data_IF_109436582777
#
_entry.id   IF_109436582777
#
_cell.length_a   1.000
_cell.length_b   1.000
_cell.length_c   1.000
_cell.angle_alpha   90.00
_cell.angle_beta   90.00
_cell.angle_gamma   90.00
#
_symmetry.space_group_name_H-M   'P 1'
#
loop_
_entity.id
_entity.type
_entity.pdbx_description
1 polymer ?
#
# COMPACT_ATOMS: atom_id res chain seq x y z
N UNK A 1 -41.83 22.08 36.64
CA UNK A 1 -41.42 20.80 36.78
C UNK A 1 -41.86 19.99 35.08
N UNK A 2 -40.48 19.47 34.66
CA UNK A 2 -41.15 18.98 33.55
C UNK A 2 -40.37 18.01 34.14
N UNK A 3 -41.77 16.65 33.81
CA UNK A 3 -41.77 15.14 33.54
C UNK A 3 -41.13 14.59 32.84
N UNK A 4 -39.91 14.30 32.74
CA UNK A 4 -39.13 13.27 32.34
C UNK A 4 -40.23 12.02 31.97
N UNK A 5 -40.41 11.83 30.41
CA UNK A 5 -40.96 10.58 30.23
C UNK A 5 -39.72 9.46 30.30
N UNK A 6 -39.82 8.83 31.38
CA UNK A 6 -39.18 7.33 31.09
C UNK A 6 -39.05 6.11 30.19
N UNK A 7 -40.10 6.19 29.50
CA UNK A 7 -40.28 5.38 28.36
C UNK A 7 -39.29 5.93 27.45
N UNK A 8 -40.25 6.89 26.85
CA UNK A 8 -39.55 7.67 26.13
C UNK A 8 -37.69 7.47 26.12
N UNK A 9 -37.37 7.93 27.07
CA UNK A 9 -35.75 8.22 27.66
C UNK A 9 -34.97 6.86 27.52
N UNK A 10 -35.74 5.27 27.91
CA UNK A 10 -35.26 4.17 27.94
C UNK A 10 -35.03 3.91 25.91
N UNK A 11 -36.14 3.91 25.49
CA UNK A 11 -36.28 3.47 24.34
C UNK A 11 -35.26 4.49 22.94
N UNK A 12 -34.88 6.08 23.52
CA UNK A 12 -34.02 6.89 22.83
C UNK A 12 -32.50 6.37 23.33
N UNK A 13 -32.51 5.99 24.99
CA UNK A 13 -30.85 5.52 24.68
C UNK A 13 -30.57 3.63 24.65
N UNK A 14 -31.47 3.50 24.17
CA UNK A 14 -31.24 2.07 23.93
C UNK A 14 -30.79 1.87 22.06
N UNK A 15 -31.47 2.70 21.27
CA UNK A 15 -31.69 3.11 20.54
C UNK A 15 -30.07 4.02 19.67
N UNK A 16 -29.38 4.20 20.56
CA UNK A 16 -28.19 5.14 20.61
C UNK A 16 -27.20 4.29 20.65
N UNK A 17 -27.14 3.91 22.04
CA UNK A 17 -26.30 2.60 22.14
C UNK A 17 -26.62 1.47 20.76
N UNK A 18 -27.47 1.36 20.19
CA UNK A 18 -26.88 0.31 19.13
C UNK A 18 -26.62 0.74 18.02
N UNK A 19 -26.90 2.19 17.55
CA UNK A 19 -26.10 2.85 16.77
C UNK A 19 -24.66 3.10 17.20
N UNK A 20 -24.45 3.36 17.97
CA UNK A 20 -22.97 3.30 18.52
C UNK A 20 -22.64 2.27 18.90
N UNK A 21 -22.47 1.31 19.12
CA UNK A 21 -22.10 -0.05 19.04
C UNK A 21 -21.82 -0.92 17.81
N UNK A 22 -23.04 -0.31 16.61
CA UNK A 22 -22.64 -0.52 15.22
C UNK A 22 -21.59 0.18 14.34
N UNK A 23 -21.52 1.55 14.85
CA UNK A 23 -20.70 2.72 14.36
C UNK A 23 -18.64 2.08 15.06
N UNK A 24 -19.27 1.32 16.36
CA UNK A 24 -17.84 1.59 16.74
C UNK A 24 -17.49 -0.32 16.39
N UNK A 25 -18.41 -0.95 15.64
CA UNK A 25 -18.54 -2.99 15.60
C UNK A 25 -17.85 -2.06 14.04
N UNK A 26 -18.24 -1.30 13.11
CA UNK A 26 -17.78 -0.78 11.60
C UNK A 26 -16.42 -0.62 11.53
N UNK A 27 -16.26 0.91 12.97
CA UNK A 27 -14.56 0.83 12.81
C UNK A 27 -13.83 -0.08 12.85
N UNK A 28 -14.13 -1.04 14.26
CA UNK A 28 -13.16 -2.00 14.53
C UNK A 28 -12.95 -2.99 13.72
N UNK A 29 -13.98 -3.35 12.86
CA UNK A 29 -13.69 -4.52 11.26
C UNK A 29 -12.97 -3.33 10.67
N UNK A 30 -13.15 -2.42 9.99
CA UNK A 30 -11.84 -1.56 9.33
C UNK A 30 -10.54 -1.18 9.45
N UNK A 31 -10.65 -1.26 11.31
CA UNK A 31 -9.00 -1.45 11.52
C UNK A 31 -8.38 -3.07 11.80
N UNK A 32 -9.35 -4.20 11.73
CA UNK A 32 -9.30 -5.50 12.23
C UNK A 32 -8.61 -5.58 10.84
N UNK A 33 -9.56 -5.39 9.88
CA UNK A 33 -9.02 -5.64 8.21
C UNK A 33 -7.12 -4.94 7.81
N UNK A 34 -7.41 -3.72 8.70
CA UNK A 34 -6.23 -2.84 8.15
C UNK A 34 -4.85 -3.37 9.05
N UNK A 35 -4.78 -4.28 9.64
CA UNK A 35 -4.01 -5.08 10.91
C UNK A 35 -3.38 -6.53 10.35
N UNK A 36 -4.52 -6.91 9.37
CA UNK A 36 -4.35 -8.40 8.97
C UNK A 36 -3.31 -8.32 7.94
N UNK A 37 -2.49 -8.92 7.54
CA UNK A 37 -1.66 -9.36 6.13
C UNK A 37 -2.22 -8.84 5.17
N UNK A 38 -3.99 -8.71 5.12
CA UNK A 38 -4.43 -8.65 3.76
C UNK A 38 -4.51 -7.02 2.86
N UNK A 39 -4.35 -7.00 1.67
CA UNK A 39 -4.34 -5.71 0.89
C UNK A 39 -5.65 -6.15 0.16
N UNK A 40 -6.75 -5.53 0.59
CA UNK A 40 -7.94 -4.78 -0.57
C UNK A 40 -7.75 -4.28 -1.69
N UNK A 41 -8.32 -5.08 -2.68
CA UNK A 41 -8.57 -4.81 -4.14
C UNK A 41 -10.06 -4.53 -4.17
N UNK A 42 -10.05 -2.68 -4.95
CA UNK A 42 -11.51 -2.50 -5.34
C UNK A 42 -11.42 -2.36 -6.89
N UNK A 43 -13.15 -2.91 -7.46
CA UNK A 43 -13.03 -2.56 -8.34
C UNK A 43 -13.48 -1.62 -9.43
N UNK A 44 -13.13 -0.92 -10.10
CA UNK A 44 -13.33 0.14 -10.71
C UNK A 44 -13.57 0.25 -12.20
N UNK A 45 -14.81 0.86 -12.96
CA UNK A 45 -14.72 1.25 -14.65
C UNK A 45 -13.68 1.46 -15.30
N UNK A 46 -12.75 2.22 -14.88
CA UNK A 46 -11.38 2.41 -15.35
C UNK A 46 -9.97 2.57 -14.48
N UNK A 47 -9.01 1.81 -14.82
CA UNK A 47 -7.60 1.76 -13.64
C UNK A 47 -6.95 2.96 -14.05
N UNK A 48 -6.93 3.75 -13.36
CA UNK A 48 -6.16 5.10 -13.38
C UNK A 48 -4.35 4.71 -13.58
N UNK A 49 -3.50 5.30 -14.59
CA UNK A 49 -2.47 5.43 -15.38
C UNK A 49 -1.82 6.40 -14.20
N UNK A 50 -1.95 7.64 -13.68
CA UNK A 50 -1.26 8.70 -12.39
C UNK A 50 -2.12 8.32 -11.69
N UNK A 51 -1.02 8.96 -10.73
CA UNK A 51 -1.70 8.79 -8.70
C UNK A 51 -2.22 10.27 -8.38
N UNK A 52 -2.12 11.46 -9.62
CA UNK A 52 -3.60 12.26 -9.20
C UNK A 52 -4.82 12.60 -9.93
N UNK A 53 -5.14 10.92 -10.26
CA UNK A 53 -6.29 10.74 -10.15
C UNK A 53 -7.56 10.49 -9.27
N UNK A 54 -8.52 10.94 -8.91
CA UNK A 54 -9.63 11.22 -8.01
C UNK A 54 -9.99 9.80 -7.66
N UNK A 55 -10.05 8.58 -8.46
CA UNK A 55 -10.19 7.29 -8.24
C UNK A 55 -9.87 6.71 -7.39
N UNK A 56 -8.32 6.91 -7.10
CA UNK A 56 -7.94 6.64 -5.79
C UNK A 56 -8.63 6.95 -4.33
N UNK A 57 -9.22 8.22 -4.32
CA UNK A 57 -10.45 8.60 -3.48
C UNK A 57 -10.87 7.40 -2.99
N UNK A 58 -11.69 6.24 -3.65
CA UNK A 58 -12.23 5.08 -3.90
C UNK A 58 -11.35 3.90 -3.10
N UNK A 59 -10.21 4.10 -3.11
CA UNK A 59 -9.18 2.62 -3.00
C UNK A 59 -8.71 2.93 -1.46
N UNK A 60 -9.07 2.01 -0.75
CA UNK A 60 -8.22 1.67 0.91
C UNK A 60 -6.86 2.16 0.92
N UNK A 61 -6.30 2.79 1.39
CA UNK A 61 -5.06 2.89 1.79
C UNK A 61 -4.48 2.44 2.62
N UNK A 62 -3.58 1.49 2.90
CA UNK A 62 -2.81 0.90 4.17
C UNK A 62 -1.70 1.00 3.83
N UNK A 63 -1.42 1.60 5.15
CA UNK A 63 0.12 1.72 5.32
C UNK A 63 0.64 0.40 5.68
N UNK A 64 2.26 0.13 5.24
CA UNK A 64 2.83 -0.81 5.47
C UNK A 64 4.09 -0.63 5.93
N UNK A 65 4.79 -0.84 7.44
CA UNK A 65 5.95 -0.53 7.51
C UNK A 65 7.38 -1.45 6.85
N UNK A 66 7.99 -0.54 6.68
CA UNK A 66 9.37 -0.58 6.16
C UNK A 66 10.59 -1.20 7.01
N UNK A 67 11.26 -1.92 6.24
CA UNK A 67 12.41 -2.81 7.27
C UNK A 67 14.22 -1.98 6.29
N UNK A 68 14.72 -2.09 6.81
CA UNK A 68 16.19 -1.79 6.41
C UNK A 68 16.60 -2.91 5.96
N UNK A 69 17.35 -3.47 4.76
CA UNK A 69 17.55 -4.67 4.11
C UNK A 69 18.76 -5.56 4.77
N UNK A 70 18.44 -6.30 5.75
CA UNK A 70 19.90 -6.88 6.43
C UNK A 70 20.03 -8.65 5.94
N UNK A 71 19.05 -9.22 4.99
CA UNK A 71 19.25 -10.66 4.74
C UNK A 71 20.31 -10.75 3.88
N UNK A 72 20.99 -10.37 3.25
CA UNK A 72 22.53 -10.28 2.30
C UNK A 72 23.06 -9.20 2.15
N UNK A 73 24.46 -9.33 2.04
CA UNK A 73 24.96 -7.94 1.80
C UNK A 73 24.90 -7.74 -0.08
N UNK A 74 24.85 -6.29 -0.47
CA UNK A 74 25.25 -5.20 0.81
C UNK A 74 24.00 -4.82 1.84
N UNK A 75 24.05 -4.68 3.04
CA UNK A 75 23.14 -4.07 3.64
C UNK A 75 22.73 -2.43 3.63
N UNK A 76 21.53 -2.26 3.78
CA UNK A 76 21.30 -0.64 3.70
C UNK A 76 20.28 -0.16 3.48
N UNK A 77 19.93 0.81 3.36
CA UNK A 77 18.16 0.86 2.95
C UNK A 77 17.71 1.29 5.06
N UNK A 78 16.60 1.68 4.89
CA UNK A 78 16.08 2.03 6.06
C UNK A 78 15.69 3.93 6.18
N UNK A 79 16.18 4.42 5.19
CA UNK A 79 15.84 6.08 5.45
C UNK A 79 14.62 6.20 5.40
N UNK A 80 13.59 5.27 4.70
CA UNK A 80 11.74 5.50 4.89
C UNK A 80 11.43 4.58 5.29
N UNK A 81 10.44 4.85 6.44
CA UNK A 81 9.90 3.44 7.63
C UNK A 81 8.54 3.24 7.29
N UNK A 82 7.96 3.54 6.20
CA UNK A 82 6.40 3.11 6.35
C UNK A 82 6.05 3.85 4.49
N UNK A 83 5.46 3.39 3.98
CA UNK A 83 4.70 3.83 3.07
C UNK A 83 3.30 3.24 3.01
N UNK A 84 2.04 4.33 2.27
CA UNK A 84 1.08 3.64 1.71
C UNK A 84 0.83 2.83 0.43
N UNK A 85 -0.11 2.21 0.78
CA UNK A 85 -0.30 1.22 -0.73
C UNK A 85 -1.91 1.27 -0.92
N UNK A 86 -2.33 1.15 -1.94
CA UNK A 86 -3.40 1.76 -2.57
C UNK A 86 -3.31 0.27 -3.79
N UNK A 87 -4.47 -0.27 -3.67
CA UNK A 87 -4.75 -0.95 -5.47
C UNK A 87 -6.64 -0.91 -5.87
N UNK A 88 -6.34 -0.99 -6.89
CA UNK A 88 -7.48 -0.62 -7.73
C UNK A 88 -7.44 -2.15 -8.83
N UNK A 89 -8.95 -2.50 -9.53
CA UNK A 89 -8.57 -3.26 -10.53
C UNK A 89 -10.18 -2.91 -11.20
N UNK A 90 -9.87 -3.65 -12.68
CA UNK A 90 -10.51 -3.77 -13.62
C UNK A 90 -11.26 -4.87 -14.38
N UNK A 91 -11.73 -5.21 -15.08
CA UNK A 91 -12.03 -6.57 -15.66
C UNK A 91 -10.55 -6.86 -16.62
N UNK A 92 -9.40 -5.91 -16.81
CA UNK A 92 -8.69 -6.29 -18.02
C UNK A 92 -7.64 -5.63 -17.04
N UNK A 93 -7.57 -5.01 -16.40
CA UNK A 93 -5.98 -4.46 -15.49
C UNK A 93 -6.15 -4.07 -13.87
N UNK A 94 -4.96 -4.38 -13.16
CA UNK A 94 -4.62 -3.70 -12.05
C UNK A 94 -3.65 -2.83 -11.85
N UNK A 95 -4.03 -2.18 -10.95
CA UNK A 95 -2.95 -0.53 -10.66
C UNK A 95 -2.35 -1.14 -9.01
N UNK A 96 -0.90 -0.60 -8.80
CA UNK A 96 -0.88 -0.40 -7.00
C UNK A 96 -0.26 0.89 -7.36
N UNK A 97 -1.06 2.11 -6.52
CA UNK A 97 0.00 3.06 -6.03
C UNK A 97 0.30 2.98 -4.90
N UNK A 98 1.70 3.11 -4.70
CA UNK A 98 2.96 3.28 -3.79
C UNK A 98 2.76 4.78 -3.51
N UNK A 99 2.75 5.19 -2.37
CA UNK A 99 3.13 6.75 -1.50
C UNK A 99 4.04 6.36 -0.70
N UNK A 100 4.80 7.35 -0.77
CA UNK A 100 6.11 7.80 0.38
C UNK A 100 7.07 8.84 0.46
N UNK A 101 6.80 9.22 1.68
CA UNK A 101 7.46 10.85 2.52
C UNK A 101 9.45 10.00 1.73
N UNK A 102 9.40 11.14 1.02
CA UNK A 102 11.07 11.17 0.97
C UNK A 102 11.49 12.78 0.39
N UNK A 103 12.42 13.61 1.30
CA UNK A 103 12.37 14.73 1.42
C UNK A 103 13.72 15.35 0.31
N UNK A 104 14.14 14.30 -0.45
CA UNK A 104 14.84 14.79 -1.57
C UNK A 104 14.45 13.75 -3.24
N UNK A 105 15.06 14.79 -3.96
CA UNK A 105 14.27 14.34 -5.40
C UNK A 105 15.06 13.85 -6.08
N UNK A 106 15.65 12.69 -6.23
CA UNK A 106 16.97 12.24 -6.72
C UNK A 106 16.61 11.31 -8.21
N UNK A 107 16.68 12.14 -9.02
CA UNK A 107 15.88 11.93 -10.16
C UNK A 107 17.26 12.06 -11.67
N UNK A 108 18.45 12.53 -10.77
CA UNK A 108 19.41 12.15 -12.11
C UNK A 108 20.80 11.37 -11.39
N UNK A 109 21.37 10.44 -12.34
CA UNK A 109 22.55 9.44 -12.10
C UNK A 109 23.76 9.67 -13.04
N UNK A 110 23.58 10.93 -13.46
CA UNK A 110 24.88 11.19 -14.41
C UNK A 110 26.14 11.49 -13.29
N UNK A 111 26.05 11.89 -12.14
CA UNK A 111 27.28 12.23 -11.31
C UNK A 111 27.67 10.53 -10.85
N UNK A 112 28.87 10.92 -10.28
CA UNK A 112 29.35 9.37 -9.37
C UNK A 112 28.53 9.51 -8.50
N UNK A 113 28.08 8.38 -7.63
CA UNK A 113 27.37 8.53 -6.31
C UNK A 113 26.08 9.11 -6.32
N UNK A 114 25.86 9.61 -7.34
CA UNK A 114 24.25 9.56 -7.49
C UNK A 114 23.65 8.62 -8.06
N UNK A 115 22.55 8.43 -6.60
CA UNK A 115 21.65 7.11 -7.61
C UNK A 115 19.87 8.16 -7.75
N UNK A 116 19.32 6.93 -7.80
CA UNK A 116 17.91 7.45 -8.55
C UNK A 116 16.53 6.88 -7.37
N UNK A 117 15.74 7.87 -7.17
CA UNK A 117 14.64 7.10 -6.33
C UNK A 117 14.11 6.11 -7.07
N UNK A 118 13.76 5.26 -6.23
CA UNK A 118 12.56 4.18 -6.88
C UNK A 118 11.89 3.49 -5.65
N UNK A 119 11.10 2.89 -6.59
CA UNK A 119 9.82 1.50 -5.82
C UNK A 119 9.86 0.39 -6.71
N UNK A 120 8.57 -0.52 -6.21
CA UNK A 120 8.58 -1.98 -6.69
C UNK A 120 7.88 -2.15 -5.67
N UNK A 121 7.08 -3.17 -6.78
CA UNK A 121 6.34 -4.28 -5.84
C UNK A 121 6.94 -5.86 -6.48
N UNK A 122 7.01 -6.31 -5.77
CA UNK A 122 6.99 -7.86 -5.94
C UNK A 122 6.02 -8.79 -5.91
N UNK A 123 5.83 -9.70 -6.50
CA UNK A 123 4.71 -9.90 -6.88
C UNK A 123 4.15 -11.63 -6.89
N UNK A 124 3.79 -12.82 -6.28
CA UNK A 124 3.93 -14.30 -6.26
C UNK A 124 2.66 -14.60 -6.20
N UNK A 125 1.53 -15.27 -7.42
CA UNK A 125 0.06 -16.23 -7.54
C UNK A 125 0.75 -17.49 -6.92
N UNK A 126 -0.25 -17.63 -6.13
CA UNK A 126 -0.42 -19.62 -5.47
C UNK A 126 -0.05 -19.85 -4.50
N UNK A 127 0.80 -20.42 -3.96
CA UNK A 127 1.68 -20.65 -2.63
C UNK A 127 2.90 -19.79 -2.18
N UNK A 128 2.81 -19.09 -1.15
CA UNK A 128 3.73 -18.72 -0.33
C UNK A 128 5.29 -18.59 -0.92
N UNK A 129 5.88 -17.63 -1.73
CA UNK A 129 7.27 -17.83 -1.98
C UNK A 129 8.35 -17.65 -0.99
N UNK A 130 9.41 -18.06 -1.11
CA UNK A 130 10.72 -17.20 0.09
C UNK A 130 10.70 -15.97 -0.05
N UNK A 131 10.99 -14.72 0.93
CA UNK A 131 10.75 -13.57 1.03
C UNK A 131 12.18 -12.97 -0.07
N UNK A 132 12.83 -14.08 0.01
CA UNK A 132 14.58 -13.54 -0.69
C UNK A 132 14.56 -13.58 -1.93
N UNK A 133 13.68 -12.85 -2.40
CA UNK A 133 13.14 -12.90 -3.98
C UNK A 133 12.70 -14.17 -4.92
N UNK A 134 12.37 -15.00 -4.25
CA UNK A 134 12.23 -16.42 -4.77
C UNK A 134 13.17 -17.33 -4.46
N UNK A 135 13.10 -18.63 -5.37
CA UNK A 135 14.09 -19.48 -4.90
C UNK A 135 13.79 -20.05 -6.45
N UNK A 136 15.11 -21.47 -6.15
CA UNK A 136 15.10 -22.20 -7.67
C UNK A 136 13.95 -23.41 -7.68
N UNK A 137 13.07 -22.54 -8.71
CA UNK A 137 11.55 -23.78 -8.62
C UNK A 137 10.14 -22.59 -8.76
N UNK A 138 10.08 -21.31 -7.65
CA UNK A 138 9.31 -20.69 -7.56
C UNK A 138 9.93 -19.03 -7.46
N UNK A 139 10.10 -18.50 -8.90
CA UNK A 139 10.52 -17.29 -9.20
C UNK A 139 9.56 -16.52 -8.97
N UNK A 140 9.76 -15.39 -8.34
CA UNK A 140 8.78 -14.14 -8.24
C UNK A 140 9.24 -13.13 -9.13
N UNK A 141 8.03 -12.45 -9.75
CA UNK A 141 7.80 -11.37 -10.64
C UNK A 141 7.85 -9.86 -9.89
N UNK A 142 8.75 -8.85 -10.50
CA UNK A 142 8.74 -8.08 -9.47
C UNK A 142 8.88 -6.94 -11.10
N UNK A 143 7.41 -5.60 -10.40
CA UNK A 143 7.41 -4.22 -10.77
C UNK A 143 8.12 -3.48 -10.28
N UNK A 144 8.78 -2.83 -11.52
CA UNK A 144 10.06 -1.35 -10.95
C UNK A 144 9.71 -0.30 -11.44
N UNK A 145 10.00 0.78 -10.99
CA UNK A 145 10.00 2.12 -11.66
C UNK A 145 11.21 2.96 -11.01
N UNK A 146 12.11 3.13 -11.37
CA UNK A 146 12.97 4.39 -10.89
C UNK A 146 12.33 6.23 -11.60
N UNK A 147 12.57 7.26 -10.86
CA UNK A 147 12.55 8.41 -11.39
C UNK A 147 13.69 8.96 -12.11
N UNK A 148 14.45 8.41 -12.26
CA UNK A 148 15.54 8.82 -13.38
C UNK A 148 15.17 8.35 -14.71
N UNK A 149 13.99 7.38 -14.99
CA UNK A 149 13.17 6.81 -15.74
C UNK A 149 12.70 7.93 -16.47
N UNK A 150 11.85 8.82 -15.80
CA UNK A 150 10.64 9.61 -16.24
C UNK A 150 11.46 11.31 -15.89
N UNK A 151 12.35 11.81 -15.17
CA UNK A 151 12.23 13.03 -15.27
C UNK A 151 14.23 13.04 -15.72
N UNK A 152 14.66 12.08 -15.95
CA UNK A 152 16.33 12.35 -15.87
C UNK A 152 17.25 12.50 -17.46
N UNK A 153 15.82 12.41 -18.23
CA UNK A 153 16.25 11.90 -19.51
C UNK A 153 16.93 13.56 -20.42
N UNK A 154 16.56 14.47 -19.74
CA UNK A 154 16.85 16.09 -20.28
C UNK A 154 17.96 16.23 -19.43
N UNK A 155 18.82 15.64 -18.56
CA UNK A 155 19.33 16.47 -17.47
C UNK A 155 20.69 16.32 -18.45
N UNK A 156 22.00 16.85 -17.83
CA UNK A 156 23.45 16.65 -18.23
C UNK A 156 23.98 16.44 -16.93
N UNK A 157 25.07 15.92 -17.21
CA UNK A 157 26.18 15.78 -16.20
C UNK A 157 26.72 17.35 -16.63
N UNK A 158 27.19 18.17 -15.22
CA UNK A 158 27.73 19.72 -15.73
C UNK A 158 28.96 19.59 -16.02
N UNK A 159 29.30 18.28 -15.62
CA UNK A 159 31.00 18.49 -16.22
C UNK A 159 31.13 17.54 -17.77
N UNK A 160 30.20 16.90 -18.12
CA UNK A 160 30.33 15.94 -19.20
C UNK A 160 30.30 16.38 -20.42
N UNK A 161 30.28 17.92 -20.98
CA UNK A 161 29.65 18.65 -22.03
C UNK A 161 28.74 17.55 -22.70
N UNK A 162 28.53 17.38 -24.28
CA UNK A 162 28.51 15.96 -25.02
C UNK A 162 29.74 15.21 -25.13
N UNK A 163 30.05 14.52 -23.95
CA UNK A 163 31.33 13.29 -24.43
C UNK A 163 31.45 12.62 -25.94
N UNK A 164 30.09 12.72 -26.46
CA UNK A 164 29.89 12.15 -28.03
C UNK A 164 29.88 13.21 -28.89
N UNK A 165 30.08 15.00 -28.35
CA UNK A 165 30.18 16.08 -29.43
C UNK A 165 31.16 15.71 -30.34
N UNK A 166 31.74 14.63 -30.31
CA UNK A 166 32.94 14.57 -31.58
C UNK A 166 32.50 13.02 -32.49
N UNK A 167 32.64 13.38 -33.81
CA UNK A 167 32.29 12.08 -34.57
C UNK A 167 32.63 10.59 -33.89
N UNK A 168 31.87 10.06 -33.54
CA UNK A 168 32.21 8.13 -33.32
C UNK A 168 31.34 7.30 -33.15
N UNK A 169 31.30 6.33 -33.66
CA UNK A 169 30.82 4.64 -33.65
C UNK A 169 30.05 4.47 -32.85
N UNK A 170 28.47 4.85 -32.44
CA UNK A 170 27.78 4.89 -31.86
C UNK A 170 27.24 3.12 -31.21
N UNK A 171 27.83 2.76 -32.04
CA UNK A 171 27.93 0.84 -31.56
C UNK A 171 29.20 0.49 -30.71
N UNK A 172 30.24 1.47 -30.46
CA UNK A 172 31.60 1.42 -30.29
C UNK A 172 31.29 1.81 -28.81
N UNK A 173 30.90 3.22 -28.55
CA UNK A 173 31.09 3.88 -27.60
C UNK A 173 29.99 3.79 -26.61
N UNK A 174 28.84 3.25 -27.46
CA UNK A 174 27.90 3.47 -26.75
C UNK A 174 26.93 1.77 -26.75
N UNK A 175 28.04 0.91 -25.93
CA UNK A 175 27.79 -0.87 -26.21
C UNK A 175 26.86 -0.97 -25.44
N UNK A 176 25.80 -0.06 -24.53
CA UNK A 176 25.07 -1.08 -23.66
C UNK A 176 23.59 -0.71 -24.80
N UNK A 177 23.93 0.98 -25.73
CA UNK A 177 22.51 1.00 -26.50
C UNK A 177 22.61 -0.08 -27.62
N UNK A 178 24.26 -0.54 -28.08
CA UNK A 178 24.55 -1.64 -29.10
C UNK A 178 23.69 -2.84 -28.71
N UNK A 179 24.20 -3.46 -27.26
CA UNK A 179 23.85 -4.90 -26.74
C UNK A 179 22.20 -4.73 -26.37
N UNK A 180 21.09 -3.81 -26.85
CA UNK A 180 19.70 -3.32 -26.38
C UNK A 180 19.45 -3.26 -25.33
N UNK A 181 20.72 -3.01 -24.08
CA UNK A 181 20.61 -3.23 -22.61
C UNK A 181 19.41 -2.20 -22.52
N UNK A 182 18.31 -2.59 -21.57
CA UNK A 182 16.99 -1.90 -21.23
C UNK A 182 17.45 -0.40 -20.13
N UNK A 183 18.21 -1.07 -19.90
CA UNK A 183 19.20 0.29 -18.58
C UNK A 183 20.05 1.69 -19.17
N UNK A 184 20.28 1.14 -20.52
CA UNK A 184 21.07 2.01 -21.50
C UNK A 184 20.17 2.70 -22.18
N UNK A 185 18.82 2.81 -22.46
CA UNK A 185 18.00 3.52 -23.59
C UNK A 185 18.21 4.99 -23.32
N UNK A 186 17.88 5.46 -24.20
CA UNK A 186 18.27 7.50 -24.21
C UNK A 186 16.56 7.63 -23.56
N UNK A 187 15.50 7.14 -24.31
CA UNK A 187 14.21 7.51 -23.96
C UNK A 187 13.83 6.00 -22.84
N UNK A 188 12.94 6.66 -22.15
CA UNK A 188 11.52 5.00 -21.97
C UNK A 188 10.02 5.76 -21.77
N UNK A 189 9.45 4.81 -22.01
CA UNK A 189 8.09 5.12 -22.60
C UNK A 189 7.01 4.70 -21.31
N UNK A 190 7.46 3.58 -20.82
CA UNK A 190 6.42 2.80 -19.88
C UNK A 190 7.12 3.25 -18.44
N UNK A 191 8.35 4.08 -18.20
CA UNK A 191 8.61 4.14 -17.23
C UNK A 191 9.02 3.20 -15.80
N UNK A 192 8.59 2.16 -16.08
CA UNK A 192 8.62 0.51 -15.18
C UNK A 192 9.72 -0.25 -16.08
N UNK A 193 9.62 -1.20 -15.23
CA UNK A 193 10.16 -2.69 -15.89
C UNK A 193 9.72 -3.60 -15.15
N UNK A 194 9.08 -4.51 -16.05
CA UNK A 194 9.57 -6.08 -15.63
C UNK A 194 10.30 -7.27 -15.19
N UNK A 195 10.38 -7.72 -13.86
CA UNK A 195 11.57 -8.20 -13.92
C UNK A 195 11.45 -9.26 -13.39
N UNK A 196 11.82 -10.59 -13.20
CA UNK A 196 11.55 -12.03 -12.49
C UNK A 196 13.35 -12.03 -11.61
N UNK A 197 13.06 -13.15 -10.79
CA UNK A 197 14.29 -13.63 -9.63
C UNK A 197 13.79 -14.77 -9.20
N UNK A 198 14.44 -15.61 -8.92
CA UNK A 198 14.74 -17.20 -8.37
C UNK A 198 15.48 -17.24 -7.66
N UNK A 199 15.50 -15.88 -6.70
CA UNK A 199 16.76 -16.29 -5.23
C UNK A 199 17.71 -14.74 -5.66
N UNK A 200 18.06 -14.41 -4.32
CA UNK A 200 18.75 -13.12 -4.31
C UNK A 200 20.11 -13.16 -5.69
N UNK A 201 20.45 -12.34 -6.36
CA UNK A 201 21.48 -12.19 -7.01
C UNK A 201 20.70 -13.23 -8.59
N UNK A 202 20.11 -13.55 -8.74
CA UNK A 202 19.22 -13.52 -10.14
C UNK A 202 18.36 -12.70 -10.68
N UNK A 203 18.07 -11.44 -10.24
CA UNK A 203 17.49 -10.40 -10.75
C UNK A 203 17.63 -10.07 -12.42
N UNK A 204 16.57 -10.80 -12.82
CA UNK A 204 16.71 -10.72 -14.69
C UNK A 204 15.54 -9.79 -15.14
N UNK A 205 15.83 -9.15 -16.38
CA UNK A 205 14.87 -8.82 -17.18
C UNK A 205 13.91 -9.72 -17.64
N UNK A 206 12.58 -9.38 -17.20
CA UNK A 206 11.63 -10.58 -18.10
C UNK A 206 11.51 -10.61 -19.57
N UNK A 207 11.00 -11.63 -20.43
CA UNK A 207 10.92 -11.49 -21.58
C UNK A 207 10.17 -10.46 -22.27
N UNK A 208 9.50 -9.83 -21.80
CA UNK A 208 7.79 -9.26 -21.95
C UNK A 208 8.13 -8.15 -20.95
N UNK A 209 7.94 -7.04 -21.56
CA UNK A 209 7.28 -5.82 -20.28
C UNK A 209 6.45 -5.25 -20.76
N UNK A 210 5.13 -5.68 -19.82
CA UNK A 210 4.05 -5.30 -19.94
C UNK A 210 3.40 -4.49 -18.42
N UNK A 211 4.29 -3.43 -18.10
CA UNK A 211 4.10 -3.27 -17.31
C UNK A 211 4.44 -1.65 -17.47
N UNK A 212 3.14 -0.99 -17.11
CA UNK A 212 3.17 0.32 -17.23
C UNK A 212 3.72 1.15 -15.61
N UNK A 213 4.08 2.13 -15.53
CA UNK A 213 4.43 3.09 -14.89
C UNK A 213 4.88 4.24 -14.59
N UNK A 214 4.39 5.46 -13.07
CA UNK A 214 3.90 6.63 -13.76
C UNK A 214 4.50 7.21 -12.05
N UNK A 215 5.34 7.40 -11.74
CA UNK A 215 5.63 8.48 -11.01
C UNK A 215 5.14 10.35 -10.54
N UNK A 216 4.76 10.59 -9.59
CA UNK A 216 4.40 12.22 -9.46
C UNK A 216 4.67 12.27 -8.31
N UNK A 217 5.25 13.75 -7.88
CA UNK A 217 5.86 13.82 -6.89
C UNK A 217 5.02 15.50 -6.30
N UNK A 218 4.57 15.12 -5.43
CA UNK A 218 3.99 16.53 -4.57
C UNK A 218 4.30 17.08 -3.39
N UNK A 219 4.94 18.46 -3.17
CA UNK A 219 5.94 18.61 -2.03
C UNK A 219 7.12 17.34 -1.77
N UNK A 220 6.73 16.73 -0.23
CA UNK A 220 8.25 15.39 -0.30
C UNK A 220 7.61 14.70 -0.12
N UNK A 221 6.60 14.24 -1.24
CA UNK A 221 6.00 12.69 -1.32
C UNK A 221 5.77 11.97 -2.57
N UNK A 222 6.26 11.16 -2.88
CA UNK A 222 6.27 10.78 -3.89
C UNK A 222 4.84 9.87 -4.17
N UNK A 223 4.19 9.31 -5.09
CA UNK A 223 3.50 8.88 -5.22
C UNK A 223 3.59 7.97 -6.81
N UNK A 224 3.47 6.66 -6.93
CA UNK A 224 4.18 5.69 -8.33
C UNK A 224 2.72 4.79 -8.18
N UNK A 225 2.22 4.77 -9.36
CA UNK A 225 1.67 3.89 -9.87
C UNK A 225 2.19 3.21 -11.11
N UNK A 226 2.05 1.67 -10.62
CA UNK A 226 1.88 0.63 -11.38
C UNK A 226 0.88 -0.06 -12.13
N UNK A 227 0.61 -0.15 -13.51
CA UNK A 227 -0.26 -0.99 -13.92
C UNK A 227 0.13 -2.07 -15.35
N UNK A 228 -0.91 -3.06 -14.94
CA UNK A 228 -0.60 -3.91 -15.82
C UNK A 228 -2.03 -4.95 -16.22
N UNK A 229 -1.90 -5.27 -17.63
CA UNK A 229 -3.24 -6.60 -17.48
C UNK A 229 -2.91 -7.32 -16.86
N UNK A 230 -4.50 -8.31 -16.20
CA UNK A 230 -4.40 -9.61 -15.19
C UNK A 230 -3.32 -10.69 -16.30
N UNK A 231 -3.64 -10.23 -17.75
CA UNK A 231 -3.20 -11.52 -18.41
C UNK A 231 -1.58 -11.75 -18.23
N UNK A 232 -1.13 -12.83 -17.50
CA UNK A 232 0.34 -12.90 -17.22
C UNK A 232 0.89 -13.86 -18.35
N UNK A 233 0.78 -12.96 -19.45
CA UNK A 233 1.49 -13.86 -20.75
C UNK A 233 2.88 -14.59 -20.83
N UNK A 234 3.71 -13.58 -20.20
CA UNK A 234 4.77 -13.60 -19.76
C UNK A 234 5.24 -14.69 -18.85
N UNK A 235 6.23 -15.71 -19.28
CA UNK A 235 6.69 -16.58 -18.76
C UNK A 235 6.90 -17.02 -16.91
N UNK A 236 7.38 -15.56 -16.90
CA UNK A 236 7.39 -15.08 -15.23
C UNK A 236 6.70 -14.52 -14.45
N UNK A 237 5.20 -14.15 -15.26
CA UNK A 237 4.85 -12.80 -15.06
C UNK A 237 3.55 -13.53 -13.90
N UNK A 238 3.84 -13.00 -12.96
CA UNK A 238 2.32 -13.16 -11.53
C UNK A 238 1.34 -12.87 -12.44
N UNK A 239 0.22 -13.93 -12.25
CA UNK A 239 -0.99 -13.82 -13.23
C UNK A 239 -2.13 -13.44 -11.99
N UNK A 240 -3.01 -12.88 -12.46
CA UNK A 240 -4.35 -12.46 -11.40
C UNK A 240 -5.13 -13.45 -11.70
N UNK A 241 -5.29 -14.76 -11.43
CA UNK A 241 -6.10 -15.34 -11.38
C UNK A 241 -7.27 -15.17 -10.07
N UNK A 242 -8.13 -15.81 -10.55
CA UNK A 242 -9.58 -15.77 -9.56
C UNK A 242 -9.16 -16.99 -9.10
N UNK A 243 -9.39 -17.14 -7.50
CA UNK A 243 -9.19 -17.52 -6.32
C UNK A 243 -8.01 -18.22 -6.20
N UNK A 244 -6.80 -17.50 -6.55
CA UNK A 244 -5.52 -17.54 -5.96
C UNK A 244 -4.81 -16.37 -5.37
N UNK A 245 -4.14 -16.80 -4.25
CA UNK A 245 -3.88 -16.01 -2.80
C UNK A 245 -2.35 -14.87 -3.93
N UNK A 246 -2.48 -13.60 -4.38
CA UNK A 246 -1.45 -12.83 -4.74
C UNK A 246 -0.86 -12.56 -3.10
N UNK A 247 0.73 -12.98 -2.91
CA UNK A 247 1.27 -12.50 -2.20
C UNK A 247 2.29 -11.03 -2.96
N UNK A 248 2.39 -9.84 -2.02
CA UNK A 248 2.80 -8.51 -2.55
C UNK A 248 4.21 -8.43 -1.59
N UNK A 249 5.39 -7.85 -1.89
CA UNK A 249 6.35 -7.66 -0.97
C UNK A 249 6.58 -5.76 -1.40
N UNK A 250 7.10 -5.09 -0.65
CA UNK A 250 7.01 -3.70 -1.38
C UNK A 250 8.83 -2.92 -1.34
N UNK A 251 9.07 -2.37 -2.07
CA UNK A 251 10.36 -1.56 -1.86
C UNK A 251 10.45 -0.54 -2.04
N UNK A 252 11.31 0.33 -1.15
CA UNK A 252 11.53 1.60 -1.87
C UNK A 252 13.31 2.03 -1.79
N UNK A 253 13.70 3.01 -2.64
CA UNK A 253 15.17 3.50 -2.65
C UNK A 253 14.95 4.89 -2.68
N UNK A 254 15.64 5.98 -1.73
CA UNK A 254 16.38 7.02 -1.51
C UNK A 254 17.35 7.45 -2.13
N UNK A 255 17.39 8.01 -3.15
CA UNK A 255 18.66 8.12 -3.80
C UNK A 255 19.75 8.82 -3.12
N UNK A 256 19.83 10.17 -2.19
CA UNK A 256 20.77 10.76 -1.39
C UNK A 256 20.62 9.82 -0.29
N UNK A 257 20.10 9.04 0.28
CA UNK A 257 20.68 8.11 1.23
C UNK A 257 21.51 6.51 0.62
N UNK A 258 22.16 6.87 -0.35
CA UNK A 258 23.22 6.00 -1.17
C UNK A 258 22.32 4.31 -1.42
N UNK A 259 20.91 4.92 -1.05
CA UNK A 259 20.23 3.34 -1.18
C UNK A 259 20.05 3.09 -2.88
N UNK A 260 20.61 1.89 -3.58
CA UNK A 260 20.38 1.19 -4.76
C UNK A 260 20.49 -0.20 -4.37
N UNK A 261 20.59 -1.17 -5.38
CA UNK A 261 20.35 -2.48 -5.55
C UNK A 261 19.95 -2.94 -3.96
N UNK A 262 20.80 -4.07 -3.48
CA UNK A 262 20.18 -4.67 -2.12
C UNK A 262 19.75 -3.62 -1.28
N UNK A 263 20.75 -2.59 -1.19
CA UNK A 263 20.48 -1.03 -0.17
C UNK A 263 19.38 -0.24 -0.34
N UNK A 264 18.09 -1.39 0.58
CA UNK A 264 16.49 -0.84 0.44
C UNK A 264 15.37 -0.65 1.54
N UNK A 265 15.04 0.34 1.99
CA UNK A 265 13.87 -0.13 2.27
C UNK A 265 12.22 -0.59 1.78
N UNK A 266 12.61 -1.94 2.28
CA UNK A 266 11.58 -3.04 2.04
C UNK A 266 10.37 -3.65 3.41
N UNK A 267 9.40 -4.32 2.88
CA UNK A 267 8.60 -5.14 4.09
C UNK A 267 9.11 -6.71 3.78
N UNK A 268 9.44 -6.99 5.34
CA UNK A 268 9.72 -7.88 5.64
C UNK A 268 8.96 -9.40 5.68
N UNK A 269 7.61 -8.98 5.17
CA UNK A 269 6.78 -10.00 5.25
C UNK A 269 5.60 -9.65 3.81
N UNK A 270 4.99 -11.02 3.05
CA UNK A 270 4.11 -10.31 2.52
C UNK A 270 2.95 -9.93 3.07
N UNK A 271 2.21 -8.87 2.35
CA UNK A 271 0.76 -8.83 2.52
C UNK A 271 -0.03 -9.72 1.39
N UNK A 272 -1.65 -10.11 1.51
CA UNK A 272 -1.76 -11.05 0.60
C UNK A 272 -2.85 -10.59 -0.33
N UNK A 273 -3.22 -9.94 -1.14
CA UNK A 273 -4.16 -10.05 -2.31
C UNK A 273 -5.17 -10.54 -2.60
N UNK A 274 -6.48 -10.51 -2.18
CA UNK A 274 -7.34 -11.43 -2.34
C UNK A 274 -8.13 -10.77 -3.65
N UNK A 275 -7.37 -11.91 -4.46
CA UNK A 275 -8.13 -11.89 -6.07
C UNK A 275 -9.23 -12.24 -6.61
N UNK A 276 -10.32 -12.46 -5.55
CA UNK A 276 -11.78 -13.19 -5.47
C UNK A 276 -12.37 -12.03 -5.04
N UNK A 277 -12.24 -10.89 -4.26
CA UNK A 277 -13.03 -9.59 -3.44
C UNK A 277 -13.14 -8.35 -4.09
N UNK A 278 -13.55 -8.42 -5.84
CA UNK A 278 -13.51 -7.28 -6.19
C UNK A 278 -14.97 -6.72 -6.53
N UNK A 279 -15.78 -7.55 -5.02
CA UNK A 279 -16.99 -6.84 -4.77
C UNK A 279 -17.69 -7.83 -3.35
N UNK A 280 -18.34 -6.71 -2.54
CA UNK A 280 -18.46 -7.42 -1.42
C UNK A 280 -20.43 -8.03 -1.76
N UNK A 281 -20.07 -9.62 -1.15
CA UNK A 281 -21.47 -10.24 -0.93
C UNK A 281 -21.68 -9.87 0.65
N UNK A 282 -22.87 -9.48 0.86
CA UNK A 282 -23.16 -9.46 2.30
C UNK A 282 -23.57 -11.10 2.74
N UNK A 283 -23.21 -11.64 3.89
CA UNK A 283 -23.71 -13.12 3.90
C UNK A 283 -25.41 -13.14 3.98
N UNK A 284 -26.18 -14.11 3.44
CA UNK A 284 -27.73 -14.09 3.55
C UNK A 284 -27.64 -14.89 5.19
N UNK A 285 -28.63 -13.75 5.86
CA UNK A 285 -29.26 -14.23 6.99
C UNK A 285 -30.15 -15.80 7.26
N UNK A 286 -29.09 -16.99 6.87
CA UNK A 286 -29.90 -18.35 7.07
C UNK A 286 -30.07 -18.49 8.90
N UNK A 287 -30.95 -18.64 8.80
CA UNK A 287 -31.61 -19.38 10.59
C UNK A 287 -30.88 -19.96 11.38
N UNK A 288 -30.38 -20.11 13.06
CA UNK A 288 -31.00 -20.78 13.71
C UNK A 288 -30.15 -21.83 14.11
N UNK A 289 -29.78 -22.57 15.02
CA UNK A 289 -28.82 -23.31 15.74
C UNK A 289 -28.78 -23.59 16.96
N UNK A 290 -29.79 -23.75 17.83
CA UNK A 290 -30.34 -23.41 19.03
C UNK A 290 -28.94 -24.75 19.78
N UNK A 291 -28.43 -24.28 21.05
CA UNK A 291 -27.98 -25.18 22.10
C UNK A 291 -27.78 -24.37 23.40
N UNK A 292 -28.27 -24.18 24.11
CA UNK A 292 -28.57 -24.01 25.81
C UNK A 292 -27.24 -24.67 26.34
N UNK A 293 -26.61 -23.98 27.44
CA UNK A 293 -26.50 -24.56 28.59
C UNK A 293 -25.80 -23.62 29.65
N UNK A 294 -26.37 -23.91 31.06
CA UNK A 294 -26.81 -23.07 32.13
C UNK A 294 -25.37 -22.95 33.03
N UNK A 295 -25.08 -21.85 33.75
CA UNK A 295 -24.14 -21.89 34.88
C UNK A 295 -24.35 -20.50 35.95
N UNK A 296 -25.27 -20.60 36.51
CA UNK A 296 -25.28 -19.43 38.15
C UNK A 296 -23.71 -19.42 38.53
N UNK A 297 -23.47 -18.35 39.11
CA UNK A 297 -23.23 -18.19 40.68
C UNK A 297 -22.59 -16.34 40.86
N UNK A 298 -22.89 -16.31 42.03
CA UNK A 298 -22.98 -14.86 42.57
C UNK A 298 -21.50 -13.93 43.13
N UNK A 299 -21.83 -12.94 43.38
CA UNK A 299 -20.84 -12.50 44.58
C UNK A 299 -19.26 -12.38 43.82
N UNK A 300 -18.85 -10.54 44.27
CA UNK A 300 -19.25 -9.37 44.90
C UNK A 300 -18.13 -8.61 44.84
N UNK A 301 -17.76 -7.79 45.28
CA UNK A 301 -16.99 -6.70 46.02
C UNK A 301 -15.83 -5.68 45.17
N UNK A 302 -16.75 -4.40 45.07
CA UNK A 302 -15.56 -3.27 45.74
C UNK A 302 -14.94 -2.70 44.88
N UNK A 303 -14.47 -1.26 44.98
CA UNK A 303 -13.82 -0.50 44.43
C UNK A 303 -12.25 -0.09 45.08
N UNK A 304 -11.61 0.61 44.66
CA UNK A 304 -10.82 1.26 44.79
C UNK A 304 -9.77 2.35 43.52
N UNK A 305 -9.59 3.41 43.37
CA UNK A 305 -8.99 4.41 42.94
C UNK A 305 -7.69 4.48 43.17
N UNK A 306 -6.30 4.94 42.14
CA UNK A 306 -5.03 4.83 41.65
C UNK A 306 -5.56 5.99 40.92
N UNK A 307 -4.81 7.49 41.32
CA UNK A 307 -4.42 8.36 40.44
C UNK A 307 -3.18 8.57 40.56
N UNK A 308 -2.82 9.33 38.46
CA UNK A 308 -1.39 9.83 39.08
C UNK A 308 -1.46 10.20 37.25
N UNK A 309 -1.56 11.67 37.37
CA UNK A 309 -0.47 12.45 36.76
C UNK A 309 -0.57 12.70 34.91
N UNK A 310 -0.90 13.85 34.42
CA UNK A 310 -0.43 14.85 33.66
C UNK A 310 0.34 14.72 32.76
N UNK A 311 0.03 14.47 31.56
CA UNK A 311 0.97 14.86 30.59
C UNK A 311 0.28 15.44 29.17
N UNK A 312 -0.08 16.75 28.52
CA UNK A 312 -0.25 16.90 27.55
C UNK A 312 0.07 16.52 25.89
N UNK A 313 -0.43 15.81 25.40
CA UNK A 313 -0.04 15.51 23.79
C UNK A 313 -1.24 15.62 23.42
N UNK A 314 -1.45 16.60 22.26
CA UNK A 314 -2.48 16.11 21.57
C UNK A 314 -2.33 15.12 20.51
N UNK A 315 -2.65 13.83 21.08
CA UNK A 315 -2.91 12.61 19.84
C UNK A 315 -4.25 12.88 18.90
N UNK A 316 -4.01 13.02 17.80
CA UNK A 316 -5.45 12.92 16.74
C UNK A 316 -6.28 12.18 17.23
N UNK A 317 -6.59 10.89 17.53
CA UNK A 317 -7.08 9.99 18.03
C UNK A 317 -7.90 10.62 19.60
N UNK A 318 -7.86 11.70 20.30
CA UNK A 318 -8.52 12.47 21.21
C UNK A 318 -9.44 13.20 20.78
N UNK A 319 -9.09 13.57 19.72
CA UNK A 319 -9.92 15.06 19.14
C UNK A 319 -11.26 14.38 18.46
N UNK A 320 -11.48 12.71 18.00
CA UNK A 320 -12.58 12.18 17.60
C UNK A 320 -13.28 11.37 18.48
N UNK A 321 -12.88 11.46 20.26
CA UNK A 321 -13.72 10.94 21.22
C UNK A 321 -14.88 11.67 21.20
N UNK A 322 -14.04 13.72 21.56
CA UNK A 322 -15.32 14.55 21.80
C UNK A 322 -16.15 14.55 20.58
N UNK A 323 -15.90 14.88 19.19
CA UNK A 323 -16.87 14.79 18.00
C UNK A 323 -17.81 13.66 18.49
N UNK A 324 -17.41 12.55 18.65
CA UNK A 324 -18.55 11.51 18.74
C UNK A 324 -19.30 11.60 19.77
N UNK A 325 -18.94 11.84 20.77
CA UNK A 325 -19.57 12.10 21.94
C UNK A 325 -20.90 13.56 22.03
N UNK A 326 -20.61 14.28 21.33
CA UNK A 326 -21.56 15.60 20.88
C UNK A 326 -22.46 15.36 19.61
N UNK A 327 -21.86 14.54 18.77
CA UNK A 327 -22.77 13.24 17.75
C UNK A 327 -23.89 12.57 18.33
N UNK A 328 -23.62 11.68 19.62
CA UNK A 328 -24.50 11.04 19.94
C UNK A 328 -25.55 11.80 21.54
N UNK A 329 -24.80 12.73 21.78
CA UNK A 329 -25.69 13.67 22.65
C UNK A 329 -26.80 14.12 21.45
N UNK A 330 -26.14 15.00 20.96
CA UNK A 330 -27.39 15.34 19.49
C UNK A 330 -28.48 14.31 19.05
N UNK A 331 -27.94 12.99 18.66
CA UNK A 331 -28.89 12.23 18.77
C UNK A 331 -29.43 11.86 19.04
N UNK A 332 -28.99 11.08 20.63
CA UNK A 332 -29.90 11.04 21.45
C UNK A 332 -31.16 11.91 22.00
N UNK A 333 -30.75 13.31 21.85
CA UNK A 333 -31.76 14.87 21.94
C UNK A 333 -33.01 14.62 21.11
N UNK A 334 -32.52 14.77 20.21
CA UNK A 334 -33.53 14.36 19.13
C UNK A 334 -34.69 13.50 19.01
N UNK A 335 -33.51 12.04 19.03
CA UNK A 335 -34.89 10.97 19.42
C UNK A 335 -35.52 11.09 20.46
N UNK A 336 -35.25 11.59 21.69
CA UNK A 336 -35.89 11.64 23.49
C UNK A 336 -37.34 12.73 22.37
N UNK A 337 -37.60 13.70 22.03
CA UNK A 337 -38.12 14.64 21.74
C UNK A 337 -38.62 14.31 20.85
N UNK A 338 -38.89 13.25 19.90
CA UNK A 338 -39.56 12.53 18.91
C UNK A 338 -40.50 11.60 19.78
N UNK A 339 -40.12 10.71 20.47
CA UNK A 339 -40.54 10.07 21.18
C UNK A 339 -41.50 9.89 22.48
N UNK A 340 -41.17 11.25 22.61
CA UNK A 340 -41.82 12.53 23.87
C UNK A 340 -43.00 13.18 23.53
N UNK A 341 -43.39 12.75 22.12
CA UNK A 341 -44.14 13.18 21.53
C UNK A 341 -45.37 12.55 21.82
#
# INVERSE_FOLDING_TARGET
>A
MVKLDYEAARRATTATAVVMALLVAGQMAVAAAVTGGQQPLVATDEVPQTADSDRWSEAPSRTVSLSKQQMAVPYGGGSIDEMEVQALTNDTHVAFRLTWTDPTKDTNIRSPKNYSDAAAVMLHSGEKPPITMGAGGDPVNIWYWRSQWQYGTDQKAEWSGDMYAYPHPDEETRPGRAAGNPLSQGQYENYGQNYYAAGYGSLSNAPQQNVDAQGTRNGDEWSVVFVREHTGEGKHDAAFRQNETMYLAFAVWNGSSDEVNGKKSLTMQYSTLDTESGELTAPESGGSGDSSSSGSAASGGDSSSGDGGSGGSSNPLYTSLGTLIAATVAGWTVLYWRLAR
#
